data_IF_865299016991
#
_entry.id   IF_865299016991
#
_cell.length_a   1.000
_cell.length_b   1.000
_cell.length_c   1.000
_cell.angle_alpha   90.00
_cell.angle_beta   90.00
_cell.angle_gamma   90.00
#
_symmetry.space_group_name_H-M   'P 1'
#
loop_
_entity.id
_entity.type
_entity.pdbx_description
1 polymer ?
#
# COMPACT_ATOMS: atom_id res chain seq x y z
N UNK A 1 44.14 -28.23 10.33
CA UNK A 1 42.93 -29.20 10.27
C UNK A 1 41.89 -28.22 10.44
N UNK A 2 41.64 -27.60 9.44
CA UNK A 2 40.64 -26.24 8.82
C UNK A 2 39.48 -27.06 8.83
N UNK A 3 38.70 -26.49 9.68
CA UNK A 3 37.17 -26.91 10.26
C UNK A 3 36.10 -26.27 9.19
N UNK A 4 35.88 -27.12 7.88
CA UNK A 4 34.95 -26.73 6.76
C UNK A 4 33.36 -26.41 7.05
N UNK A 5 32.94 -25.43 7.85
CA UNK A 5 31.59 -25.12 8.37
C UNK A 5 30.58 -25.90 7.17
N UNK A 6 29.45 -26.73 7.58
CA UNK A 6 28.77 -27.14 6.24
C UNK A 6 27.66 -26.09 6.06
N UNK A 7 27.75 -25.62 4.83
CA UNK A 7 27.03 -25.69 3.87
C UNK A 7 25.03 -25.30 4.76
N UNK A 8 24.36 -24.05 5.34
CA UNK A 8 23.44 -24.23 5.55
C UNK A 8 22.48 -24.79 4.80
N UNK A 9 22.03 -25.88 5.24
CA UNK A 9 20.39 -26.73 4.57
C UNK A 9 19.67 -25.79 4.16
N UNK A 10 19.17 -26.10 2.97
CA UNK A 10 18.55 -25.47 2.38
C UNK A 10 16.81 -25.41 2.58
N UNK A 11 16.64 -25.65 3.81
CA UNK A 11 15.33 -25.11 4.20
C UNK A 11 15.27 -24.85 5.54
N UNK A 12 14.79 -23.70 5.67
CA UNK A 12 14.07 -23.24 6.93
C UNK A 12 12.89 -23.21 7.22
N UNK A 13 11.78 -24.35 7.21
CA UNK A 13 10.52 -24.18 7.46
C UNK A 13 9.55 -23.13 7.86
N UNK A 14 10.56 -21.97 8.75
CA UNK A 14 10.16 -21.17 9.62
C UNK A 14 10.26 -19.81 8.88
N UNK A 15 11.05 -19.42 7.55
CA UNK A 15 11.10 -18.55 6.53
C UNK A 15 10.06 -18.75 5.20
N UNK A 16 9.65 -19.41 4.98
CA UNK A 16 8.99 -19.77 3.88
C UNK A 16 10.05 -20.09 2.88
N UNK A 17 8.95 -20.21 1.69
CA UNK A 17 9.79 -21.05 0.05
C UNK A 17 11.27 -20.08 -0.25
N UNK A 18 12.04 -20.68 -1.24
CA UNK A 18 12.53 -19.28 -1.73
C UNK A 18 12.32 -18.62 -2.56
N UNK A 19 10.93 -18.39 -3.34
CA UNK A 19 10.13 -17.50 -3.98
C UNK A 19 9.37 -16.38 -2.68
N UNK A 20 8.93 -16.96 -1.40
CA UNK A 20 8.22 -15.97 -0.91
C UNK A 20 9.61 -15.43 -0.36
N UNK A 21 10.54 -15.79 0.31
CA UNK A 21 11.55 -14.92 0.59
C UNK A 21 12.22 -13.87 -0.33
N UNK A 22 12.21 -14.05 -1.55
CA UNK A 22 12.53 -12.55 -2.74
C UNK A 22 11.34 -12.14 -3.06
N UNK A 23 10.40 -12.34 -2.57
CA UNK A 23 9.12 -11.55 -2.91
C UNK A 23 9.02 -10.31 -1.39
N UNK A 24 9.43 -10.96 -0.58
CA UNK A 24 9.63 -10.18 0.97
C UNK A 24 10.66 -8.98 1.26
N UNK A 25 12.42 -10.00 0.31
CA UNK A 25 13.57 -9.01 0.53
C UNK A 25 12.87 -7.92 -0.74
N UNK A 26 12.04 -8.21 -1.92
CA UNK A 26 11.75 -7.26 -2.89
C UNK A 26 11.13 -6.01 -2.16
N UNK A 27 9.86 -6.28 -1.31
CA UNK A 27 9.22 -5.61 -0.40
C UNK A 27 10.37 -4.28 0.28
N UNK A 28 10.98 -5.18 1.08
CA UNK A 28 11.75 -4.25 1.94
C UNK A 28 12.66 -3.52 1.30
N UNK A 29 13.82 -3.90 0.23
CA UNK A 29 14.92 -3.17 -0.79
C UNK A 29 14.09 -2.51 -1.82
N UNK A 30 13.22 -2.70 -2.00
CA UNK A 30 12.63 -1.85 -3.02
C UNK A 30 12.01 -0.53 -2.52
N UNK A 31 11.28 -0.75 -1.31
CA UNK A 31 10.94 0.58 -0.50
C UNK A 31 12.04 1.25 0.21
N UNK A 32 13.03 0.96 0.38
CA UNK A 32 14.40 1.44 1.46
C UNK A 32 14.72 2.07 0.24
N UNK A 33 15.50 2.01 -1.42
CA UNK A 33 16.25 2.62 -2.01
C UNK A 33 15.74 2.01 -3.40
N UNK A 34 14.33 2.39 -3.62
CA UNK A 34 13.77 1.78 -5.11
C UNK A 34 14.20 0.70 -6.05
N UNK A 35 13.15 0.65 -7.17
CA UNK A 35 13.18 -0.55 -8.07
C UNK A 35 14.24 -0.60 -8.80
N UNK A 36 14.96 0.87 -9.53
CA UNK A 36 15.78 1.13 -9.91
C UNK A 36 17.31 0.55 -9.97
N UNK A 37 17.43 1.18 -8.43
CA UNK A 37 18.79 1.33 -7.80
C UNK A 37 18.69 -0.43 -7.28
N UNK A 38 17.92 -1.11 -7.04
CA UNK A 38 17.74 -2.34 -6.61
C UNK A 38 18.48 -3.82 -7.70
N UNK A 39 19.47 -4.36 -7.69
CA UNK A 39 20.19 -5.52 -8.26
C UNK A 39 19.22 -6.50 -7.69
N UNK A 40 19.65 -7.78 -8.63
CA UNK A 40 19.31 -9.14 -8.37
C UNK A 40 20.37 -9.75 -6.67
N UNK A 41 21.69 -9.00 -7.00
CA UNK A 41 22.29 -9.68 -5.98
C UNK A 41 21.45 -9.17 -4.91
N UNK A 42 21.45 -7.73 -3.95
CA UNK A 42 20.65 -7.09 -3.23
C UNK A 42 19.99 -7.97 -2.85
N UNK A 43 18.59 -8.26 -3.65
CA UNK A 43 17.64 -9.35 -3.33
C UNK A 43 17.84 -10.56 -3.07
N UNK A 44 18.86 -11.68 -3.57
CA UNK A 44 19.75 -12.67 -3.20
C UNK A 44 20.13 -12.49 -1.66
N UNK A 45 20.78 -11.74 -1.66
CA UNK A 45 21.50 -11.23 -0.54
C UNK A 45 20.74 -11.25 0.56
N UNK A 46 19.12 -10.29 0.80
CA UNK A 46 18.53 -10.02 1.51
C UNK A 46 17.79 -11.47 1.88
N UNK A 47 17.17 -12.04 0.89
CA UNK A 47 16.29 -13.66 0.81
C UNK A 47 16.98 -14.09 1.61
N UNK A 48 18.70 -14.43 1.12
CA UNK A 48 19.19 -15.57 1.79
C UNK A 48 19.31 -16.45 0.49
N UNK A 49 19.38 -16.22 -0.51
CA UNK A 49 19.81 -17.41 -1.39
C UNK A 49 20.13 -17.39 -2.47
N UNK A 50 20.97 -18.60 -3.26
CA UNK A 50 21.25 -17.78 -4.32
C UNK A 50 21.00 -17.18 -5.40
N UNK A 51 21.79 -16.75 -6.45
CA UNK A 51 21.02 -16.54 -7.96
C UNK A 51 20.86 -17.67 -8.79
N UNK A 52 20.69 -18.96 -8.45
CA UNK A 52 20.20 -19.92 -9.32
C UNK A 52 18.86 -20.38 -8.98
N UNK A 53 18.62 -20.11 -7.36
CA UNK A 53 17.67 -20.23 -6.70
C UNK A 53 16.49 -18.78 -7.40
N UNK A 54 16.73 -17.61 -7.48
CA UNK A 54 16.19 -16.40 -8.15
C UNK A 54 15.52 -17.04 -9.47
N UNK A 55 16.87 -17.10 -10.75
CA UNK A 55 16.17 -17.68 -11.68
C UNK A 55 15.74 -19.04 -11.63
N UNK A 56 15.44 -19.72 -10.77
CA UNK A 56 14.10 -20.83 -10.98
C UNK A 56 13.09 -20.01 -11.08
N UNK A 57 12.80 -19.23 -9.82
CA UNK A 57 11.70 -18.54 -9.69
C UNK A 57 11.38 -17.67 -10.40
N UNK A 58 11.86 -16.39 -11.29
CA UNK A 58 12.13 -15.13 -11.73
C UNK A 58 12.98 -15.42 -13.00
N UNK A 59 12.01 -15.09 -14.16
CA UNK A 59 12.98 -15.07 -15.41
C UNK A 59 14.04 -13.79 -15.57
N UNK A 60 13.32 -12.81 -14.73
CA UNK A 60 14.37 -11.25 -14.25
C UNK A 60 13.66 -10.46 -13.36
N UNK A 61 14.58 -9.41 -13.14
CA UNK A 61 14.09 -8.42 -12.37
C UNK A 61 12.66 -7.89 -12.49
N UNK A 62 12.34 -7.78 -13.48
CA UNK A 62 11.06 -6.93 -14.07
C UNK A 62 9.97 -8.32 -13.35
N UNK A 63 9.93 -9.62 -13.80
CA UNK A 63 8.83 -10.74 -13.17
C UNK A 63 8.80 -10.93 -11.99
N UNK A 64 10.09 -10.73 -11.23
CA UNK A 64 9.72 -10.30 -9.67
C UNK A 64 9.54 -9.03 -9.76
N UNK A 65 9.19 -7.90 -9.83
CA UNK A 65 9.00 -6.76 -9.70
C UNK A 65 7.31 -6.56 -9.68
N UNK A 66 6.61 -7.42 -10.84
CA UNK A 66 5.09 -7.61 -11.28
C UNK A 66 4.83 -8.31 -10.17
N UNK A 67 5.44 -10.09 -10.21
CA UNK A 67 5.02 -10.89 -8.49
C UNK A 67 4.97 -10.13 -7.41
N UNK A 68 6.14 -9.17 -6.71
CA UNK A 68 6.01 -8.16 -5.77
C UNK A 68 4.69 -7.26 -5.37
N UNK A 69 4.47 -6.33 -6.40
CA UNK A 69 3.23 -5.87 -7.10
C UNK A 69 1.83 -6.94 -6.47
N UNK A 70 2.01 -7.88 -6.54
CA UNK A 70 0.54 -9.22 -6.66
C UNK A 70 0.52 -9.60 -5.15
N UNK A 71 2.00 -9.96 -4.54
CA UNK A 71 2.50 -10.27 -3.56
C UNK A 71 2.07 -8.77 -2.38
N UNK A 72 2.38 -7.51 -2.62
CA UNK A 72 1.94 -6.75 -1.89
C UNK A 72 0.52 -6.36 -1.97
N UNK A 73 -0.48 -6.76 -3.00
CA UNK A 73 -1.79 -6.63 -2.66
C UNK A 73 -2.42 -7.61 -2.02
N UNK A 74 -1.89 -8.75 -2.24
CA UNK A 74 -2.58 -9.49 -1.02
C UNK A 74 -2.13 -9.57 0.47
N UNK A 75 -0.90 -9.40 0.61
CA UNK A 75 -0.60 -9.36 2.00
C UNK A 75 -1.55 -8.25 2.38
N UNK A 76 -1.26 -7.10 2.00
CA UNK A 76 -1.82 -5.89 2.53
C UNK A 76 -3.55 -6.03 2.40
N UNK A 77 -3.85 -6.86 1.06
CA UNK A 77 -5.52 -6.38 1.61
C UNK A 77 -5.96 -7.67 2.82
N UNK A 78 -5.27 -9.06 3.57
CA UNK A 78 -5.54 -9.58 3.85
C UNK A 78 -5.24 -8.77 5.38
N UNK A 79 -4.44 -7.91 5.68
CA UNK A 79 -3.92 -7.26 6.67
C UNK A 79 -5.37 -6.14 6.80
N UNK A 80 -5.66 -5.40 5.77
CA UNK A 80 -6.39 -4.23 6.02
C UNK A 80 -8.41 -5.34 6.05
N UNK A 81 -8.12 -6.46 5.84
CA UNK A 81 -9.58 -7.17 5.52
C UNK A 81 -9.59 -7.31 7.45
N UNK A 82 -8.90 -7.54 8.06
CA UNK A 82 -8.85 -8.04 9.36
C UNK A 82 -8.99 -6.73 10.76
N UNK A 83 -8.86 -5.65 10.15
CA UNK A 83 -8.60 -4.56 10.62
C UNK A 83 -9.63 -4.25 11.50
N UNK A 84 -9.39 -3.06 12.63
CA UNK A 84 -10.53 -3.19 13.49
C UNK A 84 -11.73 -2.43 13.30
N UNK A 85 -11.64 -1.53 12.33
CA UNK A 85 -12.68 -0.47 12.13
C UNK A 85 -13.72 -0.99 11.65
N UNK A 86 -13.78 -2.28 10.80
CA UNK A 86 -14.82 -3.19 10.45
C UNK A 86 -15.95 -3.29 10.82
N UNK A 87 -15.12 -3.11 12.03
CA UNK A 87 -16.10 -3.34 13.87
C UNK A 87 -17.82 -2.42 13.81
N UNK A 88 -17.19 -1.19 13.49
CA UNK A 88 -17.72 -0.06 13.64
C UNK A 88 -19.51 -0.36 12.92
N UNK A 89 -20.46 -0.51 13.07
CA UNK A 89 -21.65 -0.05 12.69
C UNK A 89 -21.79 0.90 11.93
N UNK A 90 -21.73 2.35 11.81
CA UNK A 90 -22.06 2.99 10.94
C UNK A 90 -20.71 3.23 9.80
N UNK A 91 -21.18 3.25 8.41
CA UNK A 91 -20.19 3.24 7.86
C UNK A 91 -19.42 4.00 7.19
N UNK A 92 -19.37 5.26 7.81
CA UNK A 92 -18.79 7.00 8.11
C UNK A 92 -17.56 6.50 9.65
N UNK A 93 -18.03 5.78 10.23
CA UNK A 93 -16.89 5.13 11.38
C UNK A 93 -16.03 4.19 11.19
N UNK A 94 -16.85 3.41 10.22
CA UNK A 94 -15.44 2.37 9.10
C UNK A 94 -14.86 3.51 8.45
N UNK A 95 -15.39 4.20 7.58
CA UNK A 95 -14.16 4.84 6.88
C UNK A 95 -13.32 5.77 7.34
N UNK A 96 -13.93 6.34 8.79
CA UNK A 96 -13.02 7.42 9.53
C UNK A 96 -11.70 6.53 10.17
N UNK A 97 -12.18 4.83 10.63
CA UNK A 97 -11.93 4.60 11.15
C UNK A 97 -10.24 3.53 10.15
N UNK A 98 -10.73 3.54 9.32
CA UNK A 98 -9.92 2.92 8.53
C UNK A 98 -8.72 4.22 8.08
N UNK A 99 -8.96 5.61 7.93
CA UNK A 99 -8.08 6.65 8.38
C UNK A 99 -7.18 6.22 9.32
N UNK A 100 -7.92 6.23 10.79
CA UNK A 100 -6.81 5.89 11.58
C UNK A 100 -6.25 5.35 11.88
N UNK A 101 -6.44 4.08 11.60
CA UNK A 101 -6.11 2.91 11.56
C UNK A 101 -4.48 3.43 9.90
N UNK A 102 -4.91 3.45 8.81
CA UNK A 102 -3.51 4.28 8.18
C UNK A 102 -2.42 4.70 9.20
N UNK A 103 -3.46 5.89 10.07
CA UNK A 103 -2.22 6.61 10.69
C UNK A 103 -1.48 5.87 11.73
N UNK A 104 -1.61 4.86 12.40
CA UNK A 104 -1.28 3.95 13.47
C UNK A 104 -0.12 3.35 12.68
N UNK A 105 -0.33 3.01 11.45
CA UNK A 105 0.78 1.79 10.91
C UNK A 105 1.80 2.98 10.41
N UNK A 106 1.62 4.21 10.10
CA UNK A 106 2.94 5.20 10.02
C UNK A 106 3.84 5.02 11.76
N UNK A 107 4.51 3.92 11.75
CA UNK A 107 5.69 3.69 12.49
C UNK A 107 6.75 3.13 11.88
N UNK A 108 7.99 3.23 12.34
CA UNK A 108 9.02 2.79 12.38
C UNK A 108 10.14 3.62 11.34
N UNK A 109 10.87 3.60 10.60
CA UNK A 109 11.48 4.16 9.26
C UNK A 109 10.08 4.14 7.99
N UNK A 110 11.00 5.34 6.99
CA UNK A 110 10.38 5.32 6.08
C UNK A 110 10.07 4.23 5.36
N UNK A 111 11.06 3.04 5.11
CA UNK A 111 10.75 2.00 4.58
C UNK A 111 9.62 0.93 4.81
N UNK A 112 9.33 1.37 6.29
CA UNK A 112 8.35 0.55 6.88
C UNK A 112 7.10 0.71 7.01
N UNK A 113 6.97 2.12 6.57
CA UNK A 113 5.47 2.16 6.45
C UNK A 113 5.13 2.75 5.15
N UNK A 114 5.93 3.23 4.09
CA UNK A 114 5.79 3.82 2.71
C UNK A 114 5.53 2.24 1.63
N UNK A 115 4.67 2.58 0.87
CA UNK A 115 3.64 1.68 0.33
C UNK A 115 5.18 1.56 -1.42
N UNK A 116 5.10 0.01 -1.27
CA UNK A 116 5.99 -0.52 -2.38
C UNK A 116 5.76 -0.21 -3.95
N UNK A 117 4.21 -0.49 -4.10
CA UNK A 117 3.77 0.00 -5.53
C UNK A 117 3.91 1.26 -5.76
N UNK A 118 3.73 2.45 -5.26
CA UNK A 118 3.70 3.56 -5.20
C UNK A 118 4.84 3.72 -5.32
N UNK A 119 5.90 3.12 -4.76
CA UNK A 119 7.51 3.65 -5.47
C UNK A 119 7.74 3.39 -6.59
N UNK A 120 7.90 1.97 -6.76
CA UNK A 120 8.01 1.05 -7.92
C UNK A 120 7.04 2.25 -9.26
N UNK A 121 5.81 2.29 -9.34
CA UNK A 121 5.04 3.39 -10.38
C UNK A 121 6.07 4.36 -10.27
N UNK A 122 6.25 5.52 -9.32
CA UNK A 122 6.94 6.65 -9.58
C UNK A 122 8.12 6.64 -10.46
N UNK A 123 8.93 5.32 -9.82
CA UNK A 123 10.29 5.15 -10.72
C UNK A 123 10.16 4.45 -12.53
N UNK A 124 9.31 3.66 -12.49
CA UNK A 124 9.29 2.78 -13.80
C UNK A 124 8.35 2.70 -14.91
N UNK A 125 7.27 3.44 -14.56
CA UNK A 125 5.64 3.62 -15.10
C UNK A 125 5.81 4.13 -16.73
N UNK A 126 6.69 4.58 -17.01
CA UNK A 126 7.24 4.70 -18.32
C UNK A 126 7.63 3.75 -19.11
N UNK A 127 8.79 2.83 -17.96
CA UNK A 127 9.87 1.95 -19.02
C UNK A 127 9.33 0.47 -18.84
N UNK A 128 8.71 -0.02 -17.74
CA UNK A 128 7.77 -1.10 -17.58
C UNK A 128 6.92 -1.21 -17.49
N UNK A 129 6.08 -1.50 -18.54
CA UNK A 129 4.41 -1.55 -18.47
C UNK A 129 4.05 -2.66 -17.66
N UNK A 130 4.16 -3.52 -17.61
CA UNK A 130 3.96 -5.33 -16.69
C UNK A 130 4.03 -4.77 -15.35
N UNK A 131 4.85 -3.80 -14.89
CA UNK A 131 4.70 -3.49 -13.39
C UNK A 131 4.14 -2.74 -13.26
N UNK A 132 3.99 -1.44 -14.27
CA UNK A 132 2.93 0.09 -13.78
C UNK A 132 1.11 -0.59 -13.69
N UNK A 133 0.97 -1.73 -14.61
CA UNK A 133 -0.14 -2.30 -14.65
C UNK A 133 -0.34 -3.06 -13.51
N UNK A 134 0.14 -4.17 -12.67
CA UNK A 134 0.57 -4.70 -11.17
C UNK A 134 0.47 -3.95 -10.48
N UNK A 135 0.82 -2.64 -10.63
CA UNK A 135 1.24 -1.52 -9.50
C UNK A 135 -0.30 -0.46 -9.78
N UNK A 136 -1.20 -0.44 -10.79
CA UNK A 136 -2.20 -0.18 -10.64
C UNK A 136 -3.40 -1.18 -10.69
N UNK A 137 -3.18 -1.89 -10.98
CA UNK A 137 -3.77 -2.89 -10.37
C UNK A 137 -4.20 -2.98 -8.75
N UNK A 138 -3.40 -3.33 -8.15
CA UNK A 138 -2.70 -3.32 -6.24
C UNK A 138 -3.40 -1.72 -5.97
N UNK A 139 -3.25 -0.34 -6.59
CA UNK A 139 -3.40 1.00 -6.15
C UNK A 139 -4.51 0.90 -5.99
N UNK A 140 -5.34 0.43 -7.05
CA UNK A 140 -6.97 1.12 -7.27
C UNK A 140 -7.77 -0.20 -6.81
N UNK A 141 -7.05 -1.35 -6.93
CA UNK A 141 -8.13 -2.37 -6.40
C UNK A 141 -8.34 -2.27 -4.33
N UNK A 142 -7.11 -1.50 -3.89
CA UNK A 142 -7.32 -0.86 -2.32
C UNK A 142 -8.40 -0.07 -2.33
N UNK A 143 -8.08 1.00 -3.34
CA UNK A 143 -8.64 1.87 -3.53
C UNK A 143 -10.54 1.52 -3.42
N UNK A 144 -11.02 0.78 -4.03
CA UNK A 144 -12.39 0.05 -4.49
C UNK A 144 -12.65 -0.56 -2.71
N UNK A 145 -11.99 -0.79 -2.35
CA UNK A 145 -12.36 -1.85 -1.40
C UNK A 145 -13.17 -0.57 -0.01
N UNK A 146 -12.93 0.71 -0.12
CA UNK A 146 -13.39 1.98 0.53
C UNK A 146 -14.85 2.42 -0.13
N UNK A 147 -14.96 1.86 -1.73
CA UNK A 147 -16.58 2.02 -1.91
C UNK A 147 -17.63 1.98 -1.67
N UNK A 148 -17.62 0.78 -0.84
CA UNK A 148 -19.25 -0.01 -0.62
C UNK A 148 -19.27 1.28 0.72
N UNK A 149 -18.12 1.41 1.73
CA UNK A 149 -18.57 2.32 2.72
C UNK A 149 -18.66 3.79 2.38
N UNK A 150 -18.21 4.20 1.33
CA UNK A 150 -18.63 5.67 0.84
C UNK A 150 -19.96 5.61 0.72
N UNK A 151 -20.34 4.45 -0.46
CA UNK A 151 -21.94 4.60 -1.09
C UNK A 151 -22.75 4.53 0.24
N UNK A 152 -22.12 3.64 1.14
CA UNK A 152 -23.61 4.04 2.32
C UNK A 152 -23.36 4.91 2.89
N UNK A 153 -22.42 5.24 3.25
CA UNK A 153 -22.36 6.12 4.18
C UNK A 153 -23.17 7.77 3.76
N UNK A 154 -23.18 8.06 2.58
CA UNK A 154 -23.66 9.10 1.28
C UNK A 154 -25.04 8.88 1.66
N UNK A 155 -25.67 7.38 1.56
CA UNK A 155 -27.24 7.58 1.59
C UNK A 155 -27.97 7.38 2.45
N UNK A 156 -27.09 6.87 3.91
CA UNK A 156 -27.34 7.00 5.17
C UNK A 156 -27.43 8.49 5.56
N UNK A 157 -26.53 9.26 5.52
CA UNK A 157 -26.49 10.63 5.40
C UNK A 157 -27.63 11.84 4.39
N UNK A 158 -27.84 10.93 3.60
CA UNK A 158 -28.54 11.80 2.07
C UNK A 158 -27.82 13.05 1.71
N UNK A 159 -26.48 12.51 1.56
CA UNK A 159 -25.38 13.64 0.75
C UNK A 159 -26.08 13.59 -0.65
N UNK A 160 -25.69 14.35 -1.01
CA UNK A 160 -26.22 14.73 -2.70
C UNK A 160 -24.64 15.93 -2.66
N UNK A 161 -24.03 15.07 -3.98
CA UNK A 161 -22.63 15.31 -4.09
C UNK A 161 -22.55 15.52 -5.93
N UNK A 162 -21.58 16.41 -6.11
CA UNK A 162 -20.93 16.11 -7.46
C UNK A 162 -20.14 15.10 -7.69
N UNK A 163 -19.19 14.61 -6.81
CA UNK A 163 -18.50 13.61 -6.27
C UNK A 163 -19.17 12.21 -6.43
N UNK A 164 -18.26 11.06 -6.88
CA UNK A 164 -18.66 9.75 -7.01
C UNK A 164 -18.25 8.76 -5.85
N UNK A 165 -18.43 7.41 -5.08
CA UNK A 165 -17.78 6.81 -4.35
C UNK A 165 -16.54 6.42 -4.38
N UNK A 166 -16.00 6.19 -5.79
CA UNK A 166 -15.18 5.92 -6.41
C UNK A 166 -14.12 7.06 -7.00
N UNK A 167 -14.68 8.07 -6.57
CA UNK A 167 -13.43 9.25 -7.40
C UNK A 167 -12.94 9.64 -5.58
N UNK A 168 -13.74 9.42 -4.63
CA UNK A 168 -13.49 9.70 -2.99
C UNK A 168 -12.34 8.93 -2.49
N UNK A 169 -12.32 7.68 -3.27
CA UNK A 169 -11.72 6.20 -2.84
C UNK A 169 -10.64 6.56 -3.62
N UNK A 170 -9.92 7.25 -4.70
CA UNK A 170 -9.49 7.63 -5.20
C UNK A 170 -8.64 8.47 -4.22
N UNK A 171 -9.10 9.75 -4.34
CA UNK A 171 -8.59 10.64 -3.69
C UNK A 171 -8.05 10.48 -2.17
N UNK A 172 -8.50 9.51 -1.98
CA UNK A 172 -7.94 8.93 -0.16
C UNK A 172 -6.82 8.46 -0.37
N UNK A 173 -6.59 7.67 -1.83
CA UNK A 173 -5.31 7.10 -2.12
C UNK A 173 -4.19 8.06 -2.41
N UNK A 174 -4.71 9.31 -3.25
CA UNK A 174 -4.11 9.92 -3.75
C UNK A 174 -3.11 11.19 -2.15
N UNK A 175 -4.40 11.32 -1.46
CA UNK A 175 -3.36 12.04 -0.04
C UNK A 175 -2.60 10.93 0.51
N UNK A 176 -2.65 9.55 0.57
CA UNK A 176 -1.51 8.82 1.22
C UNK A 176 -1.15 8.34 0.41
N UNK A 177 -0.88 8.41 -1.08
CA UNK A 177 0.51 8.31 -1.60
C UNK A 177 1.06 9.34 -1.92
N UNK A 178 0.88 10.79 -1.90
CA UNK A 178 1.31 12.30 -2.00
C UNK A 178 2.14 12.30 0.07
N UNK A 179 1.26 12.10 1.16
CA UNK A 179 2.32 11.98 2.32
C UNK A 179 3.14 11.31 2.28
N UNK A 180 3.28 10.13 2.06
CA UNK A 180 4.56 8.99 1.77
C UNK A 180 5.78 9.38 1.04
N UNK A 181 5.25 10.51 -0.28
CA UNK A 181 6.22 11.22 -0.92
C UNK A 181 6.84 12.44 -0.16
N UNK A 182 5.68 12.84 0.68
CA UNK A 182 6.53 14.17 1.37
C UNK A 182 7.06 13.64 2.57
N UNK A 183 7.15 12.39 3.21
CA UNK A 183 7.81 11.78 4.15
C UNK A 183 9.32 11.49 3.95
N UNK A 184 9.46 10.87 2.53
CA UNK A 184 10.50 10.58 2.18
C UNK A 184 11.11 11.64 1.88
N UNK A 185 10.68 12.96 1.02
CA UNK A 185 11.68 14.17 0.78
C UNK A 185 11.94 14.83 2.07
N UNK A 186 11.12 14.91 3.45
CA UNK A 186 11.50 15.71 4.31
C UNK A 186 12.26 14.22 5.40
N UNK A 187 12.85 13.17 4.89
CA UNK A 187 13.27 12.17 6.04
C UNK A 187 12.68 11.84 7.35
N UNK A 188 11.38 11.72 7.24
CA UNK A 188 10.69 11.97 8.77
C UNK A 188 9.41 11.76 8.75
N UNK A 189 8.92 10.79 9.36
CA UNK A 189 6.90 10.80 8.91
C UNK A 189 5.72 11.89 9.31
N UNK A 190 6.60 12.77 10.39
CA UNK A 190 5.61 13.88 10.94
C UNK A 190 4.51 14.49 9.72
N UNK A 191 5.26 14.89 8.11
CA UNK A 191 4.37 15.20 7.64
C UNK A 191 3.23 14.43 6.88
N UNK A 192 3.58 13.15 6.84
CA UNK A 192 2.60 11.76 6.75
C UNK A 192 1.68 11.75 7.92
N UNK A 193 1.90 11.82 8.90
CA UNK A 193 0.69 11.74 10.29
C UNK A 193 -0.03 13.32 10.21
N UNK A 194 0.68 14.44 9.72
CA UNK A 194 -0.35 15.58 9.61
C UNK A 194 -1.50 15.90 8.21
N UNK A 195 -0.95 14.89 6.87
CA UNK A 195 -1.36 15.05 6.05
C UNK A 195 -2.49 13.89 6.33
N UNK A 196 -2.36 12.55 7.28
CA UNK A 196 -3.31 11.82 7.19
C UNK A 196 -4.32 12.14 8.24
N UNK A 197 -4.20 13.37 8.88
CA UNK A 197 -4.62 14.30 10.02
C UNK A 197 -5.86 15.27 9.34
N UNK A 198 -5.26 16.02 8.05
CA UNK A 198 -6.19 16.75 7.55
C UNK A 198 -6.96 15.73 6.36
N UNK A 199 -6.86 14.29 6.11
CA UNK A 199 -7.43 13.91 5.43
C UNK A 199 -8.59 12.89 6.30
N UNK A 200 -8.51 12.79 7.75
CA UNK A 200 -9.51 13.22 8.29
C UNK A 200 -10.65 13.90 8.60
N UNK A 201 -10.37 15.23 8.82
CA UNK A 201 -10.82 16.28 8.64
C UNK A 201 -11.91 16.75 7.38
N UNK A 202 -10.97 16.41 6.26
CA UNK A 202 -11.93 16.39 5.08
C UNK A 202 -13.03 15.70 4.77
N UNK A 203 -12.99 14.74 5.29
CA UNK A 203 -14.05 13.45 5.30
C UNK A 203 -15.03 13.92 6.19
N UNK A 204 -14.83 14.03 7.05
CA UNK A 204 -15.65 14.71 8.36
C UNK A 204 -16.61 15.65 7.96
N UNK A 205 -15.65 16.95 7.36
CA UNK A 205 -16.37 18.08 6.89
C UNK A 205 -17.16 17.73 5.48
N UNK A 206 -16.89 16.75 4.84
CA UNK A 206 -17.28 16.09 3.39
C UNK A 206 -18.82 15.80 3.82
N UNK A 207 -18.75 15.17 5.27
CA UNK A 207 -19.99 14.35 5.26
C UNK A 207 -21.00 14.86 6.33
N UNK A 208 -20.37 16.15 6.83
CA UNK A 208 -21.02 16.87 8.03
C UNK A 208 -22.24 18.07 7.44
N UNK A 209 -22.17 18.20 5.44
CA UNK A 209 -22.18 19.30 5.12
C UNK A 209 -24.22 18.94 5.60
N UNK A 210 -24.70 20.27 5.97
CA UNK A 210 -26.15 20.76 5.87
C UNK A 210 -26.59 20.58 4.92
N UNK A 211 -27.89 19.76 5.15
CA UNK A 211 -28.57 19.72 4.08
C UNK A 211 -29.11 20.83 3.25
N UNK A 212 -29.12 21.02 1.32
CA UNK A 212 -29.18 22.68 1.01
C UNK A 212 -30.80 22.53 1.60
N UNK A 213 -30.45 23.91 2.07
CA UNK A 213 -31.99 24.49 2.45
C UNK A 213 -32.85 24.38 1.23
N UNK A 214 -34.21 23.33 1.07
CA UNK A 214 -34.82 23.30 -0.18
C UNK A 214 -35.05 24.47 -0.35
N UNK A 215 -35.10 25.25 -1.54
CA UNK A 215 -35.77 26.34 -2.24
C UNK A 215 -37.37 26.29 -1.98
N UNK A 216 -37.66 26.96 -1.58
CA UNK A 216 -39.14 26.83 -1.42
C UNK A 216 -39.49 27.85 -2.64
N UNK A 217 -40.19 27.50 -3.53
CA UNK A 217 -40.45 28.16 -4.50
C UNK A 217 -42.04 28.37 -4.10
N UNK A 218 -42.04 29.51 -3.70
CA UNK A 218 -43.50 29.99 -3.80
C UNK A 218 -44.17 30.41 -5.16
#
# INVERSE_FOLDING_TARGET
MYYVMPRPTKYHPERGDARTRLLEAARDVIRAQGFAATSVDDLCKEAGVTKGAFFHHFENKEALGVAAAAYWAETTSAFFENAPYHQHDDPLDRLLGYVEFRKSIIEGDLAEFTCLVGTMTQEVYGSHPAIREACAASIFGHAATLEPDISEAMKTRRIKADWTPASLARHTQAVLQGAFILAKAMGNRAVALESVDHLKRYLTLLFSQPRPKGSSHD
#
